data_IF_926330354702
#
_entry.id   IF_926330354702
#
_cell.length_a   1.000
_cell.length_b   1.000
_cell.length_c   1.000
_cell.angle_alpha   90.00
_cell.angle_beta   90.00
_cell.angle_gamma   90.00
#
_symmetry.space_group_name_H-M   'P 1'
#
loop_
_entity.id
_entity.type
_entity.pdbx_description
1 polymer ?
#
# COMPACT_ATOMS: atom_id res chain seq x y z
N UNK A 1 31.25 21.00 42.98
CA UNK A 1 31.31 19.88 42.54
C UNK A 1 29.63 19.76 42.81
N UNK A 2 29.08 19.46 41.37
CA UNK A 2 28.84 18.61 40.74
C UNK A 2 27.19 17.61 41.14
N UNK A 3 26.35 17.70 40.42
CA UNK A 3 25.82 17.86 39.29
C UNK A 3 24.09 17.89 39.31
N UNK A 4 23.47 18.40 38.65
CA UNK A 4 22.13 18.88 38.07
C UNK A 4 21.99 17.57 37.00
N UNK A 5 21.36 16.64 37.01
CA UNK A 5 20.76 15.84 36.22
C UNK A 5 19.65 16.11 35.88
N UNK A 6 19.72 16.30 34.69
CA UNK A 6 18.41 16.78 33.45
C UNK A 6 17.88 15.15 32.81
N UNK A 7 17.02 15.16 33.38
CA UNK A 7 16.42 13.77 32.89
C UNK A 7 15.76 14.40 31.11
N UNK A 8 16.77 13.98 30.40
CA UNK A 8 16.70 13.42 29.04
C UNK A 8 15.42 12.77 28.58
N UNK A 9 14.30 13.38 28.51
CA UNK A 9 13.33 12.36 28.08
C UNK A 9 13.81 12.26 26.38
N UNK A 10 14.32 10.97 25.93
CA UNK A 10 14.78 10.67 24.71
C UNK A 10 13.94 10.08 24.00
N UNK A 11 13.27 11.01 23.24
CA UNK A 11 12.34 10.64 22.04
C UNK A 11 12.45 9.58 21.35
N UNK A 12 12.75 8.71 20.77
CA UNK A 12 12.60 7.95 19.33
C UNK A 12 12.95 8.81 18.06
N UNK A 13 14.17 8.53 17.30
CA UNK A 13 14.06 9.43 16.40
C UNK A 13 13.11 9.61 15.04
N UNK A 14 12.32 8.01 15.01
CA UNK A 14 11.08 8.28 14.15
C UNK A 14 10.35 8.76 14.62
N UNK A 15 9.43 9.40 15.62
CA UNK A 15 8.84 10.02 16.40
C UNK A 15 8.43 11.76 16.01
N UNK A 16 9.44 11.96 14.84
CA UNK A 16 9.30 13.44 14.31
C UNK A 16 9.06 13.21 12.79
N UNK A 17 7.77 13.31 12.58
CA UNK A 17 7.50 13.92 11.11
C UNK A 17 5.84 13.96 11.38
N UNK A 18 5.34 15.41 11.14
CA UNK A 18 4.22 15.48 10.81
C UNK A 18 2.98 16.52 11.84
N UNK A 19 3.40 17.56 12.07
CA UNK A 19 2.55 18.91 12.54
C UNK A 19 3.21 19.01 11.39
N UNK A 20 2.24 19.29 10.56
CA UNK A 20 2.41 20.61 9.27
C UNK A 20 1.09 20.85 8.58
N UNK A 21 0.12 21.68 8.43
CA UNK A 21 -1.15 21.18 7.66
C UNK A 21 -2.21 22.00 8.13
N UNK A 22 -2.03 23.29 8.69
CA UNK A 22 -3.33 24.36 8.41
C UNK A 22 -2.90 25.63 7.40
N UNK A 23 -2.61 25.08 5.92
CA UNK A 23 -3.12 26.47 5.87
C UNK A 23 -2.74 25.51 3.87
N UNK A 24 -3.60 25.45 3.00
CA UNK A 24 -3.54 24.36 1.62
C UNK A 24 -2.35 25.20 1.41
N UNK A 25 -1.51 23.84 0.93
CA UNK A 25 -0.27 24.26 0.56
C UNK A 25 -0.78 22.83 -0.64
N UNK A 26 -0.96 22.67 -1.93
CA UNK A 26 -0.80 21.65 -2.97
C UNK A 26 0.67 20.79 -2.55
N UNK A 27 0.03 19.73 -1.78
CA UNK A 27 0.89 18.89 -1.68
C UNK A 27 1.29 18.20 -2.97
N UNK A 28 2.36 17.89 -3.08
CA UNK A 28 2.90 18.01 -4.88
C UNK A 28 2.74 15.91 -4.36
N UNK A 29 1.72 16.25 -5.78
CA UNK A 29 1.00 15.49 -6.20
C UNK A 29 2.22 14.29 -6.61
N UNK A 30 2.41 13.14 -6.24
CA UNK A 30 3.34 11.83 -6.46
C UNK A 30 3.04 11.35 -8.34
N UNK A 31 4.18 11.92 -8.77
CA UNK A 31 3.59 12.67 -10.36
C UNK A 31 3.08 10.99 -11.28
N UNK A 32 2.35 11.22 -12.11
CA UNK A 32 1.75 10.41 -13.03
C UNK A 32 3.11 10.05 -14.30
N UNK A 33 3.66 9.41 -14.22
CA UNK A 33 4.54 8.45 -15.27
C UNK A 33 4.66 7.19 -14.83
N UNK A 34 4.63 6.45 -15.85
CA UNK A 34 4.59 5.10 -15.58
C UNK A 34 6.17 5.01 -15.94
N UNK A 35 6.55 4.99 -14.84
CA UNK A 35 7.44 4.37 -14.21
C UNK A 35 8.24 3.47 -13.20
N UNK A 36 9.66 3.08 -13.38
CA UNK A 36 9.68 1.58 -12.21
C UNK A 36 10.04 2.53 -10.57
N UNK A 37 10.48 3.94 -10.60
CA UNK A 37 10.18 4.85 -9.19
C UNK A 37 8.91 5.25 -8.95
N UNK A 38 7.99 4.80 -9.59
CA UNK A 38 7.14 6.08 -9.21
C UNK A 38 5.59 5.10 -8.06
N UNK A 39 5.58 5.69 -7.40
CA UNK A 39 4.16 6.09 -6.34
C UNK A 39 2.72 4.79 -6.89
N UNK A 40 2.80 4.29 -5.82
CA UNK A 40 1.39 3.31 -6.51
C UNK A 40 0.58 4.03 -5.58
N UNK A 41 -1.08 4.42 -5.99
CA UNK A 41 -1.64 5.26 -4.68
C UNK A 41 -3.06 4.46 -4.92
N UNK A 42 -3.56 4.07 -3.56
CA UNK A 42 -5.44 3.94 -3.47
C UNK A 42 -5.93 5.16 -2.36
N UNK A 43 -6.92 5.51 -2.59
CA UNK A 43 -7.26 5.99 -1.76
C UNK A 43 -8.44 4.87 -0.55
N UNK A 44 -8.50 5.37 0.84
CA UNK A 44 -9.55 4.22 1.30
C UNK A 44 -10.35 4.89 2.23
N UNK A 45 -11.54 5.00 1.94
CA UNK A 45 -12.86 5.41 2.89
C UNK A 45 -12.79 4.96 4.31
N UNK A 46 -11.91 5.56 4.98
CA UNK A 46 -11.41 5.63 6.38
C UNK A 46 -10.57 7.01 6.80
N UNK A 47 -10.58 6.80 8.08
CA UNK A 47 -9.94 8.34 8.75
C UNK A 47 -8.29 7.46 8.98
N UNK A 48 -7.22 8.32 8.71
CA UNK A 48 -5.73 8.32 9.29
C UNK A 48 -5.70 7.62 9.96
N UNK A 49 -6.36 7.96 11.04
CA UNK A 49 -5.99 7.27 12.33
C UNK A 49 -5.84 5.86 12.27
N UNK A 50 -6.97 5.32 12.07
CA UNK A 50 -7.61 3.66 11.59
C UNK A 50 -7.06 3.11 10.75
N UNK A 51 -6.41 3.97 9.60
CA UNK A 51 -5.48 3.11 8.62
C UNK A 51 -3.82 2.96 9.22
N UNK A 52 -3.55 3.71 9.77
CA UNK A 52 -2.14 4.00 10.18
C UNK A 52 -1.93 2.81 11.35
N UNK A 53 -2.72 2.59 12.03
CA UNK A 53 -2.99 1.39 13.18
C UNK A 53 -3.12 -0.13 12.41
N UNK A 54 -4.04 0.08 11.67
CA UNK A 54 -4.21 -1.23 10.65
C UNK A 54 -2.87 -1.91 9.73
N UNK A 55 -2.49 -0.33 8.84
CA UNK A 55 -1.17 -1.14 7.85
C UNK A 55 0.06 -1.64 8.86
N UNK A 56 -0.24 -1.20 10.16
CA UNK A 56 1.35 -1.23 10.66
C UNK A 56 1.36 -2.78 11.65
N UNK A 57 -0.14 -2.81 11.62
CA UNK A 57 0.10 -3.99 12.64
C UNK A 57 -0.47 -5.05 12.36
N UNK A 58 -0.79 -5.65 11.11
CA UNK A 58 -1.28 -6.40 10.12
C UNK A 58 -1.93 -6.42 8.62
N UNK A 59 -2.11 -7.39 8.11
CA UNK A 59 -2.30 -7.76 6.77
C UNK A 59 -1.17 -7.18 5.36
N UNK A 60 -1.90 -7.10 4.34
CA UNK A 60 -1.10 -7.40 2.99
C UNK A 60 0.22 -6.39 2.81
N UNK A 61 0.11 -5.39 3.39
CA UNK A 61 0.88 -4.50 3.29
C UNK A 61 1.82 -4.38 4.68
N UNK A 62 1.51 -4.74 5.69
CA UNK A 62 2.77 -4.88 6.65
C UNK A 62 3.95 -6.17 6.78
N UNK A 63 3.06 -7.19 5.93
CA UNK A 63 4.08 -8.14 5.18
C UNK A 63 5.54 -7.43 4.26
N UNK A 64 5.46 -6.58 3.56
CA UNK A 64 5.73 -5.61 2.63
C UNK A 64 7.11 -4.64 3.43
N UNK A 65 6.72 -3.99 4.23
CA UNK A 65 7.15 -2.80 5.40
C UNK A 65 8.95 -2.47 5.36
N UNK A 66 9.72 -4.13 5.05
CA UNK A 66 10.95 -4.04 4.57
C UNK A 66 11.15 -3.62 3.17
N UNK A 67 10.29 -3.87 2.10
CA UNK A 67 11.25 -3.70 0.67
C UNK A 67 10.17 -2.10 0.15
N UNK A 68 9.61 -1.80 0.98
CA UNK A 68 8.59 -0.61 0.35
C UNK A 68 8.96 0.50 1.07
N UNK A 69 8.82 1.86 0.42
CA UNK A 69 8.24 2.98 0.88
C UNK A 69 7.14 3.44 0.91
N UNK A 70 6.22 3.43 2.59
CA UNK A 70 4.59 3.79 2.50
C UNK A 70 4.61 5.22 2.79
N UNK A 71 3.72 5.62 2.32
CA UNK A 71 2.97 6.93 2.79
C UNK A 71 1.38 7.56 2.89
N UNK A 72 0.91 7.54 4.39
CA UNK A 72 0.00 7.76 4.74
C UNK A 72 -0.57 9.58 5.00
N UNK A 73 -1.39 9.85 3.99
CA UNK A 73 -2.12 10.82 4.47
C UNK A 73 -3.81 11.32 4.36
N UNK A 74 -3.93 12.42 4.48
CA UNK A 74 -5.83 12.50 4.13
C UNK A 74 -5.50 12.40 2.49
N UNK A 75 -6.78 12.36 2.20
CA UNK A 75 -7.10 12.14 0.71
C UNK A 75 -7.62 13.21 0.26
N UNK A 76 -7.82 14.32 -0.71
CA UNK A 76 -8.26 15.34 -1.27
C UNK A 76 -9.65 15.04 -1.32
N UNK A 77 -10.32 16.25 -0.91
CA UNK A 77 -12.07 16.45 -1.54
C UNK A 77 -13.30 15.08 0.00
N UNK A 78 -12.25 15.39 1.01
CA UNK A 78 -12.47 14.51 1.81
C UNK A 78 -13.36 13.09 1.72
N UNK A 79 -12.04 12.58 1.28
CA UNK A 79 -12.54 11.01 0.38
C UNK A 79 -11.82 10.10 1.04
N UNK A 80 -11.33 10.33 2.37
CA UNK A 80 -10.92 9.44 3.50
C UNK A 80 -9.03 9.14 3.23
N UNK A 81 -8.22 8.32 3.53
CA UNK A 81 -7.03 8.36 3.12
C UNK A 81 -6.26 8.13 1.83
N UNK A 82 -5.24 8.46 1.68
CA UNK A 82 -4.83 8.17 0.51
C UNK A 82 -3.28 7.18 0.98
N UNK A 83 -3.30 5.88 0.59
CA UNK A 83 -1.82 5.22 0.87
C UNK A 83 -1.58 5.17 -0.14
N UNK A 84 0.19 5.81 -0.36
CA UNK A 84 0.90 6.02 -1.58
C UNK A 84 1.95 4.74 -1.21
N UNK A 85 2.66 3.93 -1.85
CA UNK A 85 3.91 3.10 -1.90
C UNK A 85 4.48 3.63 -3.22
N UNK A 86 5.75 2.92 -3.00
CA UNK A 86 6.73 2.23 -4.14
C UNK A 86 7.67 1.15 -3.38
N UNK A 87 8.39 0.38 -4.62
CA UNK A 87 9.43 -0.49 -3.84
C UNK A 87 10.73 0.13 -3.51
N UNK A 88 11.32 -0.21 -2.65
CA UNK A 88 12.70 0.54 -2.12
C UNK A 88 14.12 0.35 -3.11
N UNK A 89 13.68 -1.35 -3.57
CA UNK A 89 14.44 -1.74 -4.51
C UNK A 89 14.54 -1.35 -6.03
N UNK A 90 15.59 -0.91 -6.76
CA UNK A 90 15.65 -0.23 -7.55
C UNK A 90 15.67 -1.78 -8.94
N UNK A 91 16.24 -2.77 -8.83
CA UNK A 91 16.61 -3.32 -9.35
C UNK A 91 15.57 -4.25 -10.10
N UNK A 92 16.61 -5.63 -11.09
CA UNK A 92 15.55 -7.01 -11.55
C UNK A 92 14.55 -7.66 -10.83
N UNK A 93 13.44 -7.17 -10.98
CA UNK A 93 12.72 -7.70 -9.78
C UNK A 93 11.80 -6.89 -9.77
N UNK A 94 11.44 -5.49 -10.05
CA UNK A 94 10.94 -4.18 -9.41
C UNK A 94 9.61 -4.74 -10.43
N UNK A 95 9.56 -5.14 -11.26
CA UNK A 95 8.28 -5.70 -12.64
C UNK A 95 7.23 -6.21 -11.61
N UNK A 96 8.05 -7.41 -11.30
CA UNK A 96 6.88 -8.49 -10.12
C UNK A 96 7.09 -8.00 -8.25
N UNK A 97 7.92 -7.35 -7.96
CA UNK A 97 7.90 -6.24 -6.69
C UNK A 97 6.50 -4.97 -6.95
N UNK A 98 6.25 -4.54 -7.97
CA UNK A 98 5.28 -3.57 -8.23
C UNK A 98 3.85 -4.56 -8.39
N UNK A 99 3.99 -5.68 -9.48
CA UNK A 99 2.89 -6.74 -9.33
C UNK A 99 2.70 -6.72 -7.73
N UNK A 100 2.92 -7.45 -7.39
CA UNK A 100 2.71 -7.73 -5.28
C UNK A 100 2.38 -6.43 -4.69
N UNK A 101 3.25 -5.19 -5.25
CA UNK A 101 2.76 -3.89 -4.38
C UNK A 101 1.09 -3.54 -4.56
N UNK A 102 0.62 -4.09 -6.28
CA UNK A 102 -0.28 -3.42 -6.62
C UNK A 102 -1.45 -4.53 -5.53
N UNK A 103 -1.50 -5.30 -5.74
CA UNK A 103 -2.06 -6.46 -5.28
C UNK A 103 -2.28 -6.26 -3.87
N UNK A 104 -1.28 -6.33 -3.22
CA UNK A 104 -1.29 -5.99 -1.82
C UNK A 104 -2.55 -4.41 -1.22
N UNK A 105 -1.90 -3.09 -1.99
CA UNK A 105 -2.72 -2.36 -1.69
C UNK A 105 -4.32 -2.72 -2.15
N UNK A 106 -4.62 -3.09 -3.15
CA UNK A 106 -5.91 -3.56 -3.63
C UNK A 106 -6.12 -4.09 -2.23
N UNK A 107 -5.49 -5.43 -1.75
CA UNK A 107 -6.63 -6.61 -0.60
C UNK A 107 -6.20 -5.43 0.51
N UNK A 108 -5.95 -4.75 0.94
CA UNK A 108 -5.16 -3.50 1.81
C UNK A 108 -6.96 -3.01 1.77
N UNK A 109 -6.92 -1.99 0.51
CA UNK A 109 -8.00 -1.72 0.74
C UNK A 109 -9.28 -2.28 0.81
N UNK A 110 -9.48 -2.86 0.23
CA UNK A 110 -10.83 -4.49 0.17
C UNK A 110 -10.93 -4.94 1.46
N UNK A 111 -9.56 -4.90 2.38
CA UNK A 111 -10.10 -4.92 4.19
C UNK A 111 -10.60 -3.91 4.85
N UNK A 112 -9.98 -2.88 4.60
CA UNK A 112 -10.32 -1.73 5.56
C UNK A 112 -11.47 -1.41 4.60
N UNK A 113 -12.23 -0.94 3.53
CA UNK A 113 -13.39 -0.64 3.24
C UNK A 113 -14.70 -2.01 3.61
N UNK A 114 -14.07 -3.03 3.20
CA UNK A 114 -15.79 -4.36 3.38
C UNK A 114 -15.61 -5.19 4.30
N UNK A 115 -13.94 -5.13 5.06
CA UNK A 115 -13.84 -5.91 5.88
C UNK A 115 -13.30 -7.87 5.07
N UNK A 116 -13.16 -7.67 4.18
CA UNK A 116 -12.43 -8.68 3.41
C UNK A 116 -12.40 -8.92 2.40
N UNK A 117 -11.64 -9.66 1.67
CA UNK A 117 -10.98 -9.78 0.16
C UNK A 117 -11.47 -10.63 -0.78
N UNK A 118 -12.86 -10.09 -1.81
CA UNK A 118 -13.61 -10.41 -2.53
C UNK A 118 -12.65 -11.40 -3.62
N UNK A 119 -12.63 -12.78 -3.35
CA UNK A 119 -12.36 -13.98 -3.93
C UNK A 119 -13.35 -14.22 -5.54
N UNK A 120 -12.48 -14.84 -6.94
CA UNK A 120 -13.17 -15.34 -7.36
C UNK A 120 -13.79 -16.93 -6.68
N UNK A 121 -14.92 -17.33 -7.31
CA UNK A 121 -15.74 -18.60 -7.20
C UNK A 121 -14.56 -19.54 -7.49
N UNK A 122 -14.74 -20.80 -6.51
CA UNK A 122 -14.00 -21.90 -7.23
C UNK A 122 -14.83 -23.22 -6.88
N UNK A 123 -14.77 -24.29 -7.73
CA UNK A 123 -13.71 -23.98 -8.62
C UNK A 123 -14.15 -23.42 -9.78
N UNK A 124 -13.41 -22.35 -10.65
CA UNK A 124 -13.60 -21.36 -12.05
C UNK A 124 -14.28 -22.00 -13.10
N UNK A 125 -14.98 -21.39 -13.64
CA UNK A 125 -15.91 -21.17 -15.05
C UNK A 125 -14.89 -22.35 -16.02
N UNK A 126 -14.28 -22.19 -15.76
CA UNK A 126 -13.04 -22.60 -17.19
C UNK A 126 -13.33 -24.23 -17.18
N UNK A 127 -13.11 -24.96 -18.21
CA UNK A 127 -13.89 -26.27 -18.78
C UNK A 127 -12.83 -27.31 -18.48
N UNK A 128 -13.39 -28.57 -18.11
CA UNK A 128 -12.00 -29.35 -17.54
C UNK A 128 -11.33 -29.92 -18.53
N UNK A 129 -11.42 -29.62 -19.70
CA UNK A 129 -10.24 -30.26 -20.55
C UNK A 129 -9.51 -28.96 -20.76
N UNK A 130 -8.41 -29.74 -21.97
CA UNK A 130 -6.88 -29.14 -22.12
C UNK A 130 -6.64 -27.70 -22.29
N UNK A 131 -8.15 -27.37 -23.09
CA UNK A 131 -7.99 -25.60 -23.43
C UNK A 131 -8.68 -25.25 -22.34
N UNK A 132 -9.08 -25.65 -21.08
CA UNK A 132 -9.39 -25.03 -20.50
C UNK A 132 -8.46 -25.17 -19.15
N UNK A 133 -7.95 -25.79 -18.99
CA UNK A 133 -6.29 -26.17 -17.81
C UNK A 133 -5.38 -25.23 -19.09
N UNK A 134 -5.38 -24.97 -20.20
CA UNK A 134 -4.54 -23.45 -20.35
C UNK A 134 -5.21 -22.48 -20.46
N UNK A 135 -6.65 -22.46 -20.70
CA UNK A 135 -6.64 -20.69 -20.00
C UNK A 135 -6.50 -20.77 -18.63
N UNK A 136 -6.74 -21.71 -17.89
CA UNK A 136 -6.76 -21.78 -16.41
C UNK A 136 -5.36 -21.14 -16.02
N UNK A 137 -3.99 -21.37 -16.47
CA UNK A 137 -2.93 -20.99 -16.75
C UNK A 137 -2.60 -19.32 -17.33
N UNK A 138 -3.04 -19.09 -17.94
CA UNK A 138 -3.12 -17.55 -19.23
C UNK A 138 -3.91 -16.62 -17.97
N UNK A 139 -5.32 -17.02 -17.94
CA UNK A 139 -5.78 -15.99 -16.68
C UNK A 139 -5.23 -15.96 -15.05
N UNK A 140 -4.55 -16.94 -14.54
CA UNK A 140 -3.66 -16.88 -13.14
C UNK A 140 -3.12 -16.05 -12.90
N UNK A 141 -2.07 -15.17 -14.21
CA UNK A 141 -1.05 -14.56 -14.17
C UNK A 141 -2.18 -12.89 -14.32
N UNK A 142 -3.04 -12.85 -14.81
CA UNK A 142 -3.87 -11.87 -15.31
C UNK A 142 -4.44 -10.79 -13.72
N UNK A 143 -4.66 -11.56 -12.59
CA UNK A 143 -5.12 -10.84 -11.63
C UNK A 143 -4.32 -10.17 -10.74
N UNK A 144 -2.80 -10.44 -10.94
CA UNK A 144 -2.12 -9.31 -10.35
C UNK A 144 -1.87 -7.74 -11.29
N UNK A 145 -2.60 -7.76 -12.29
CA UNK A 145 -2.07 -6.81 -13.33
C UNK A 145 -3.28 -6.47 -13.21
N UNK A 146 -4.53 -6.84 -13.25
CA UNK A 146 -6.07 -6.05 -13.33
C UNK A 146 -5.87 -6.03 -15.00
N UNK A 147 -5.29 -6.74 -16.01
CA UNK A 147 -5.33 -6.42 -17.21
C UNK A 147 -5.31 -8.29 -17.63
N UNK A 148 -6.21 -8.55 -18.72
CA UNK A 148 -6.33 -9.63 -19.82
C UNK A 148 -5.50 -9.56 -20.46
#
# INVERSE_FOLDING_TARGET
MSKVVDAATTVPRWAVKALRGLTGATDQRPDGADGPGRWLVVTVYRKAEDVRTQVDDSGPLSRMRGEIELTVRPAPGDKGTELAARPTTSDDGQVDARRRLRAALRETKSILECGEVVEPSRPGSSHPGPAGHLLRAVTARAWGEGRL
#
